data_IF_056123556724
#
_entry.id   IF_056123556724
#
_cell.length_a   1.000
_cell.length_b   1.000
_cell.length_c   1.000
_cell.angle_alpha   90.00
_cell.angle_beta   90.00
_cell.angle_gamma   90.00
#
_symmetry.space_group_name_H-M   'P 1'
#
loop_
_entity.id
_entity.type
_entity.pdbx_description
1 polymer ?
#
# COMPACT_ATOMS: atom_id res chain seq x y z
N UNK A 1 36.76 23.62 -13.10
CA UNK A 1 36.46 22.56 -11.92
C UNK A 1 35.12 22.50 -11.94
N UNK A 2 34.94 21.18 -12.39
CA UNK A 2 33.57 20.28 -12.81
C UNK A 2 33.45 19.93 -11.23
N UNK A 3 32.52 20.15 -11.03
CA UNK A 3 31.90 19.58 -9.95
C UNK A 3 31.66 18.08 -10.57
N UNK A 4 31.72 16.94 -9.79
CA UNK A 4 30.98 15.63 -10.14
C UNK A 4 29.69 15.57 -9.14
N UNK A 5 28.90 16.17 -9.90
CA UNK A 5 27.52 15.33 -8.64
C UNK A 5 27.05 13.69 -8.69
N UNK A 6 26.86 13.95 -7.62
CA UNK A 6 26.66 12.52 -7.15
C UNK A 6 25.73 12.25 -7.49
N UNK A 7 25.41 11.22 -7.86
CA UNK A 7 23.78 10.46 -8.51
C UNK A 7 23.29 10.15 -6.95
N UNK A 8 22.18 10.39 -6.58
CA UNK A 8 21.56 9.99 -5.43
C UNK A 8 20.47 8.90 -5.82
N UNK A 9 20.77 7.68 -5.66
CA UNK A 9 19.93 6.56 -6.33
C UNK A 9 18.56 6.94 -5.52
N UNK A 10 17.93 7.04 -6.41
CA UNK A 10 16.51 7.46 -6.20
C UNK A 10 15.64 5.81 -5.77
N UNK A 11 15.60 5.05 -4.84
CA UNK A 11 14.94 3.98 -4.96
C UNK A 11 12.94 4.04 -5.16
N UNK A 12 13.66 4.24 -6.38
CA UNK A 12 12.03 3.94 -6.96
C UNK A 12 11.57 2.51 -7.36
N UNK A 13 10.76 2.11 -7.36
CA UNK A 13 10.23 0.39 -7.62
C UNK A 13 10.83 0.50 -9.29
N UNK A 14 11.95 -0.56 -8.67
CA UNK A 14 12.80 -0.66 -9.98
C UNK A 14 11.90 -1.61 -11.32
N UNK A 15 11.51 -1.34 -12.89
CA UNK A 15 10.97 -2.19 -13.05
C UNK A 15 12.02 -3.24 -13.90
N UNK A 16 11.89 -4.42 -14.26
CA UNK A 16 12.57 -5.56 -14.38
C UNK A 16 13.63 -4.94 -15.38
N UNK A 17 13.45 -4.53 -16.51
CA UNK A 17 14.28 -3.85 -17.38
C UNK A 17 14.86 -2.54 -17.22
N UNK A 18 15.00 -2.25 -15.80
CA UNK A 18 16.17 -1.46 -15.35
C UNK A 18 17.26 -1.99 -14.44
N UNK A 19 16.73 -3.10 -14.24
CA UNK A 19 17.67 -3.87 -13.49
C UNK A 19 18.41 -5.54 -13.55
N UNK A 20 17.41 -5.59 -14.89
CA UNK A 20 18.13 -6.87 -14.90
C UNK A 20 18.24 -7.05 -16.60
N UNK A 21 18.80 -7.71 -17.23
CA UNK A 21 18.68 -7.81 -18.67
C UNK A 21 18.07 -9.19 -19.16
N UNK A 22 16.88 -8.40 -20.00
CA UNK A 22 16.17 -10.04 -20.38
C UNK A 22 16.74 -10.80 -21.28
N UNK A 23 17.74 -10.38 -22.08
CA UNK A 23 18.59 -11.32 -23.39
C UNK A 23 19.74 -11.84 -22.50
N UNK A 24 19.88 -11.88 -21.56
CA UNK A 24 21.40 -12.70 -20.71
C UNK A 24 20.73 -13.65 -19.51
N UNK A 25 21.00 -14.50 -19.73
CA UNK A 25 20.56 -15.61 -18.91
C UNK A 25 22.11 -16.23 -18.07
N UNK A 26 22.03 -16.19 -16.94
CA UNK A 26 23.03 -16.53 -16.29
C UNK A 26 22.65 -17.89 -14.73
N UNK A 27 23.48 -18.43 -14.37
CA UNK A 27 23.25 -19.60 -13.17
C UNK A 27 24.30 -18.86 -12.31
N UNK A 28 23.78 -19.16 -11.08
CA UNK A 28 24.39 -18.39 -9.66
C UNK A 28 24.51 -20.14 -8.71
N UNK A 29 25.47 -20.73 -8.26
CA UNK A 29 25.21 -21.73 -7.35
C UNK A 29 26.30 -21.39 -6.28
N UNK A 30 25.73 -21.92 -5.10
CA UNK A 30 26.37 -21.39 -3.95
C UNK A 30 25.79 -21.87 -2.59
N UNK A 31 25.88 -20.94 -1.06
CA UNK A 31 25.32 -20.92 -0.23
C UNK A 31 24.30 -19.88 0.08
N UNK A 32 23.41 -20.20 0.75
CA UNK A 32 22.76 -18.95 1.26
C UNK A 32 23.06 -18.22 2.11
N UNK A 33 23.36 -16.95 2.44
CA UNK A 33 23.76 -16.40 3.77
C UNK A 33 23.03 -15.34 4.43
N UNK A 34 22.17 -14.95 3.52
CA UNK A 34 21.03 -13.73 4.46
C UNK A 34 19.77 -14.08 3.52
N UNK A 35 18.90 -14.16 4.22
CA UNK A 35 16.97 -14.21 3.70
C UNK A 35 16.70 -12.85 3.90
N UNK A 36 16.14 -12.05 3.20
CA UNK A 36 15.42 -11.15 2.87
C UNK A 36 13.72 -11.51 2.69
N UNK A 37 12.90 -11.42 3.98
CA UNK A 37 11.33 -11.98 3.39
C UNK A 37 10.62 -11.09 3.54
N UNK A 38 10.64 -9.97 2.90
CA UNK A 38 9.65 -8.74 2.88
C UNK A 38 8.97 -7.94 1.54
N UNK A 39 8.54 -7.53 1.70
CA UNK A 39 7.67 -6.94 0.71
C UNK A 39 8.64 -5.74 0.61
N UNK A 40 8.56 -5.16 -1.06
CA UNK A 40 7.53 -5.65 -2.50
C UNK A 40 8.33 -7.13 -2.97
N UNK A 41 9.47 -7.14 -2.44
CA UNK A 41 10.08 -8.17 -3.17
C UNK A 41 11.03 -9.23 -2.01
N UNK A 42 10.87 -10.42 -2.22
CA UNK A 42 11.72 -11.20 -1.20
C UNK A 42 13.58 -11.69 -2.37
N UNK A 43 14.54 -11.38 -1.32
CA UNK A 43 15.59 -12.07 -1.84
C UNK A 43 16.72 -12.25 -0.76
N UNK A 44 17.94 -13.45 -1.83
CA UNK A 44 18.24 -14.16 -0.81
C UNK A 44 20.08 -13.51 -1.21
N UNK A 45 20.40 -13.22 -0.85
CA UNK A 45 22.21 -13.28 -0.68
C UNK A 45 22.63 -14.52 -0.39
N UNK A 46 23.50 -14.84 -1.66
CA UNK A 46 24.20 -16.29 -2.01
C UNK A 46 26.02 -16.18 -1.82
N UNK A 47 26.73 -17.29 -1.72
CA UNK A 47 28.15 -16.76 -1.30
C UNK A 47 28.10 -17.53 -2.64
N UNK A 48 28.49 -17.31 -3.79
CA UNK A 48 29.35 -18.48 -4.70
C UNK A 48 30.62 -18.76 -4.83
N UNK A 49 31.14 -19.88 -5.11
CA UNK A 49 32.64 -20.25 -4.78
C UNK A 49 33.22 -20.16 -6.08
N UNK A 50 34.26 -19.18 -6.39
CA UNK A 50 35.18 -19.41 -7.89
C UNK A 50 36.31 -20.12 -7.88
N UNK A 51 36.36 -20.39 -9.29
CA UNK A 51 37.43 -21.59 -9.41
C UNK A 51 39.13 -21.62 -8.58
N UNK A 52 39.02 -20.05 -8.76
CA UNK A 52 40.37 -19.46 -7.77
C UNK A 52 40.44 -19.66 -6.62
N UNK A 53 39.34 -20.20 -5.71
CA UNK A 53 38.95 -20.37 -4.50
C UNK A 53 38.12 -18.37 -3.83
N UNK A 54 38.26 -17.76 -4.55
CA UNK A 54 37.52 -16.37 -4.02
C UNK A 54 36.17 -16.81 -4.06
N UNK A 55 35.62 -15.89 -3.06
CA UNK A 55 33.97 -16.20 -3.24
C UNK A 55 33.36 -14.71 -3.47
N UNK A 56 32.60 -14.89 -4.63
CA UNK A 56 31.53 -13.56 -5.17
C UNK A 56 30.49 -13.51 -4.19
N UNK A 57 29.50 -12.52 -3.92
CA UNK A 57 28.11 -12.39 -3.04
C UNK A 57 27.58 -11.69 -4.21
N UNK A 58 25.95 -12.97 -4.63
CA UNK A 58 25.33 -12.89 -5.49
C UNK A 58 23.97 -12.72 -4.77
N UNK A 59 23.43 -11.30 -5.27
CA UNK A 59 21.51 -11.27 -4.75
C UNK A 59 20.69 -11.67 -6.13
N UNK A 60 20.27 -13.29 -5.48
CA UNK A 60 19.25 -13.56 -6.25
C UNK A 60 17.66 -12.81 -6.02
N UNK A 61 17.30 -12.42 -6.84
CA UNK A 61 15.75 -12.00 -6.62
C UNK A 61 14.48 -12.47 -7.78
N UNK A 62 14.20 -13.72 -6.75
CA UNK A 62 12.59 -14.31 -7.65
C UNK A 62 11.61 -13.11 -7.85
N UNK A 63 11.07 -13.72 -9.20
CA UNK A 63 9.67 -12.93 -9.31
C UNK A 63 8.83 -12.76 -8.57
N UNK A 64 8.45 -11.81 -8.37
CA UNK A 64 6.63 -11.87 -7.40
C UNK A 64 7.17 -11.02 -6.52
N UNK A 65 5.44 -10.95 -5.48
CA UNK A 65 5.90 -10.63 -4.27
C UNK A 65 5.32 -11.26 -2.85
N UNK A 66 5.06 -10.81 -1.95
CA UNK A 66 4.57 -12.15 -0.64
C UNK A 66 4.16 -12.44 -1.22
N UNK A 67 2.53 -11.81 -1.86
CA UNK A 67 1.28 -13.10 -1.33
C UNK A 67 1.44 -14.12 -2.61
N UNK A 68 2.15 -13.63 -3.52
CA UNK A 68 2.63 -14.58 -4.69
C UNK A 68 2.96 -15.73 -3.98
N UNK A 69 4.33 -15.59 -3.29
CA UNK A 69 5.10 -16.70 -2.75
C UNK A 69 3.93 -17.26 -1.77
N UNK A 70 3.05 -17.21 -0.92
CA UNK A 70 2.43 -17.39 -0.16
C UNK A 70 1.28 -17.99 -0.69
N UNK A 71 0.53 -17.93 -1.90
CA UNK A 71 -0.17 -18.76 -2.62
C UNK A 71 0.71 -20.06 -3.23
N UNK A 72 1.64 -19.74 -3.29
CA UNK A 72 2.40 -20.75 -3.77
C UNK A 72 3.30 -22.37 -2.72
N UNK A 73 2.67 -21.94 -1.21
CA UNK A 73 2.76 -21.69 -0.29
C UNK A 73 4.61 -21.82 0.26
N UNK A 74 5.31 -21.25 -0.19
CA UNK A 74 5.86 -20.67 0.34
C UNK A 74 6.36 -19.86 1.93
N UNK A 75 7.25 -19.92 2.66
CA UNK A 75 7.04 -19.30 3.50
C UNK A 75 8.29 -18.72 4.10
N UNK A 76 8.73 -18.10 5.23
CA UNK A 76 10.46 -17.87 5.44
C UNK A 76 11.35 -18.39 5.57
N UNK A 77 10.86 -19.76 5.62
CA UNK A 77 11.26 -21.51 6.15
C UNK A 77 11.83 -22.04 4.67
N UNK A 78 11.17 -21.92 3.74
CA UNK A 78 11.11 -22.18 2.39
C UNK A 78 12.58 -22.29 1.49
N UNK A 79 13.33 -21.16 1.98
CA UNK A 79 14.86 -21.09 1.78
C UNK A 79 15.69 -20.12 2.90
N UNK A 80 16.44 -21.13 3.90
CA UNK A 80 17.12 -20.34 4.58
C UNK A 80 18.61 -20.10 4.51
N UNK A 81 19.49 -19.47 5.50
CA UNK A 81 20.65 -19.34 5.82
C UNK A 81 21.21 -20.33 6.08
N UNK A 82 22.28 -20.71 5.18
CA UNK A 82 23.09 -22.54 5.13
C UNK A 82 22.53 -23.02 4.15
N UNK A 83 21.50 -23.30 3.20
CA UNK A 83 20.48 -23.72 1.95
C UNK A 83 22.09 -23.20 0.92
N UNK A 84 22.20 -24.95 0.03
CA UNK A 84 22.70 -24.97 -1.10
C UNK A 84 21.69 -24.70 -2.08
N UNK A 85 22.14 -23.80 -2.89
CA UNK A 85 20.99 -23.28 -4.22
C UNK A 85 21.51 -23.35 -5.73
N UNK A 86 21.09 -23.90 -6.27
CA UNK A 86 21.64 -23.83 -8.12
C UNK A 86 20.30 -22.60 -8.76
N UNK A 87 20.44 -20.98 -8.80
CA UNK A 87 19.70 -20.45 -9.48
C UNK A 87 19.72 -20.06 -10.62
N UNK A 88 18.90 -20.23 -11.74
CA UNK A 88 18.71 -20.05 -13.11
C UNK A 88 18.03 -18.73 -13.03
N UNK A 89 18.17 -18.01 -14.14
CA UNK A 89 17.37 -16.69 -14.46
C UNK A 89 18.84 -15.65 -15.62
N UNK A 90 17.87 -14.13 -15.26
CA UNK A 90 18.24 -12.64 -16.20
C UNK A 90 19.51 -12.04 -15.44
N UNK A 91 20.19 -11.95 -15.85
CA UNK A 91 21.67 -11.17 -14.50
C UNK A 91 21.43 -9.82 -15.15
N UNK A 92 21.77 -9.50 -14.08
CA UNK A 92 21.81 -7.77 -13.69
C UNK A 92 22.62 -6.80 -14.67
N UNK A 93 22.21 -6.13 -15.02
CA UNK A 93 22.63 -4.98 -15.52
C UNK A 93 23.68 -4.21 -15.01
N UNK A 94 24.62 -3.81 -15.95
CA UNK A 94 26.18 -3.12 -15.66
C UNK A 94 27.14 -3.89 -14.73
N UNK A 95 27.24 -5.31 -15.13
CA UNK A 95 27.87 -5.88 -14.52
C UNK A 95 27.53 -6.44 -13.17
N UNK A 96 26.58 -5.79 -12.26
CA UNK A 96 25.98 -6.08 -10.87
C UNK A 96 25.49 -7.65 -10.71
N UNK A 97 26.49 -7.88 -9.44
CA UNK A 97 26.14 -9.64 -8.86
C UNK A 97 24.69 -10.06 -8.82
N UNK A 98 23.32 -9.54 -9.70
CA UNK A 98 22.65 -9.61 -9.59
C UNK A 98 22.02 -10.45 -10.50
N UNK A 99 20.46 -11.71 -9.89
CA UNK A 99 20.32 -12.82 -10.86
C UNK A 99 18.67 -12.40 -10.44
N UNK A 100 17.77 -12.60 -11.66
CA UNK A 100 16.75 -12.66 -11.32
C UNK A 100 16.21 -13.94 -11.45
N UNK A 101 15.89 -14.54 -10.39
CA UNK A 101 15.98 -15.76 -10.28
C UNK A 101 14.36 -16.59 -10.80
N UNK A 102 14.84 -16.72 -12.18
CA UNK A 102 13.21 -17.47 -12.31
C UNK A 102 12.93 -18.96 -11.71
N UNK A 103 14.32 -19.70 -11.58
CA UNK A 103 13.93 -21.04 -11.26
C UNK A 103 15.05 -20.89 -10.02
N UNK A 104 14.84 -21.81 -8.83
CA UNK A 104 15.74 -21.88 -7.98
C UNK A 104 15.67 -23.67 -7.77
N UNK A 105 16.73 -24.31 -7.45
CA UNK A 105 17.12 -25.89 -7.35
C UNK A 105 17.52 -25.66 -6.04
N UNK A 106 17.24 -26.58 -4.60
CA UNK A 106 17.52 -26.38 -3.71
C UNK A 106 18.32 -28.00 -3.18
N UNK A 107 19.18 -28.36 -2.46
CA UNK A 107 20.02 -29.74 -2.55
C UNK A 107 18.79 -30.29 -1.97
N UNK A 108 19.13 -32.18 -2.54
CA UNK A 108 17.65 -32.59 -2.75
C UNK A 108 16.82 -32.77 -3.95
N UNK A 109 16.91 -32.03 -5.21
CA UNK A 109 16.45 -31.32 -6.64
C UNK A 109 15.12 -30.87 -6.31
N UNK A 110 14.45 -30.44 -5.46
CA UNK A 110 13.67 -29.65 -5.01
C UNK A 110 13.42 -28.64 -6.03
N UNK A 111 12.72 -28.05 -6.92
CA UNK A 111 12.87 -26.96 -7.32
C UNK A 111 11.84 -25.98 -7.58
N UNK A 112 12.32 -24.42 -7.49
CA UNK A 112 10.91 -23.72 -6.88
C UNK A 112 11.17 -22.45 -8.29
N UNK A 113 10.29 -22.05 -8.65
CA UNK A 113 9.88 -20.73 -9.23
C UNK A 113 9.66 -21.94 -10.74
N UNK A 114 9.91 -21.09 -12.12
CA UNK A 114 9.88 -21.27 -13.59
C UNK A 114 10.90 -22.51 -13.78
N UNK A 115 11.26 -23.37 -13.47
CA UNK A 115 12.18 -24.74 -13.77
C UNK A 115 11.78 -25.43 -14.76
N UNK A 116 11.35 -25.28 -15.53
CA UNK A 116 10.70 -26.25 -17.11
C UNK A 116 9.90 -25.65 -17.44
N UNK A 117 10.11 -25.21 -18.80
CA UNK A 117 9.17 -24.61 -19.85
C UNK A 117 8.00 -25.71 -20.13
N UNK A 118 7.81 -26.64 -19.72
CA UNK A 118 6.61 -27.35 -19.56
C UNK A 118 5.54 -27.33 -18.52
N UNK A 119 5.84 -26.87 -17.80
CA UNK A 119 5.30 -26.66 -16.42
C UNK A 119 4.46 -25.09 -16.61
N UNK A 120 4.28 -24.40 -17.55
CA UNK A 120 3.34 -23.28 -17.63
C UNK A 120 1.97 -24.02 -17.51
N UNK A 121 1.38 -24.00 -16.58
CA UNK A 121 -0.21 -24.65 -16.73
C UNK A 121 -0.70 -23.81 -17.36
N UNK A 122 -1.25 -24.58 -18.18
CA UNK A 122 -2.03 -23.57 -19.69
C UNK A 122 -3.20 -23.98 -19.71
N UNK A 123 -3.79 -24.89 -19.10
CA UNK A 123 -4.92 -24.60 -18.22
C UNK A 123 -5.56 -24.24 -16.79
N UNK A 124 -5.84 -23.36 -16.59
CA UNK A 124 -6.30 -22.64 -15.50
C UNK A 124 -7.58 -23.86 -15.35
N UNK A 125 -7.35 -25.09 -14.98
CA UNK A 125 -8.96 -25.34 -14.20
C UNK A 125 -9.92 -24.32 -12.63
N UNK A 126 -11.16 -24.10 -12.88
CA UNK A 126 -11.28 -23.84 -11.93
C UNK A 126 -11.39 -24.89 -10.77
N UNK A 127 -10.95 -24.70 -9.57
CA UNK A 127 -11.65 -25.06 -8.37
C UNK A 127 -12.99 -25.53 -8.11
N UNK A 128 -13.64 -26.35 -8.40
CA UNK A 128 -14.72 -27.24 -8.35
C UNK A 128 -15.41 -26.89 -6.97
N UNK A 129 -14.58 -26.67 -5.89
CA UNK A 129 -14.88 -26.23 -4.48
C UNK A 129 -15.23 -24.67 -4.48
N UNK A 130 -15.04 -24.09 -5.54
CA UNK A 130 -14.93 -22.52 -5.67
C UNK A 130 -16.34 -21.91 -6.39
N UNK A 131 -17.07 -21.28 -5.95
CA UNK A 131 -18.03 -20.33 -6.82
C UNK A 131 -17.36 -19.40 -7.57
N UNK A 132 -16.74 -19.40 -8.52
CA UNK A 132 -16.65 -18.25 -8.96
C UNK A 132 -17.35 -17.18 -9.84
N UNK A 133 -18.67 -17.56 -9.64
CA UNK A 133 -20.31 -16.76 -9.83
C UNK A 133 -20.14 -15.53 -8.85
N UNK A 134 -20.46 -14.17 -9.28
CA UNK A 134 -20.25 -13.06 -9.06
C UNK A 134 -21.53 -13.00 -8.74
N UNK A 135 -22.29 -12.80 -7.19
CA UNK A 135 -23.65 -12.86 -6.84
C UNK A 135 -23.23 -11.49 -5.90
N UNK A 136 -24.56 -10.63 -6.90
CA UNK A 136 -24.94 -9.46 -6.29
C UNK A 136 -25.56 -9.74 -4.77
N UNK A 137 -25.24 -9.47 -3.66
CA UNK A 137 -25.69 -9.32 -2.68
C UNK A 137 -27.36 -8.31 -2.66
N UNK A 138 -28.50 -8.57 -2.54
CA UNK A 138 -29.51 -7.21 -2.57
C UNK A 138 -29.27 -6.69 -1.22
N UNK A 139 -28.86 -5.55 -1.27
CA UNK A 139 -29.06 -4.61 -0.03
C UNK A 139 -29.95 -3.88 -0.02
N UNK A 140 -30.93 -3.60 0.80
CA UNK A 140 -31.79 -2.77 0.98
C UNK A 140 -31.78 -1.12 0.35
N UNK A 141 -30.53 -1.10 0.83
CA UNK A 141 -29.54 0.59 -0.13
C UNK A 141 -28.44 0.22 -0.87
N UNK A 142 -29.18 0.58 -2.03
CA UNK A 142 -27.70 1.13 -3.25
C UNK A 142 -26.79 2.02 -2.94
N UNK A 143 -25.72 1.43 -2.54
CA UNK A 143 -24.76 2.90 -2.55
C UNK A 143 -23.44 2.62 -3.54
N UNK A 144 -24.10 2.02 -4.49
CA UNK A 144 -23.19 2.20 -5.97
C UNK A 144 -22.87 3.43 -6.33
N UNK A 145 -22.25 4.14 -7.27
CA UNK A 145 -22.33 5.20 -8.02
C UNK A 145 -21.31 6.41 -7.63
N UNK A 146 -21.42 7.12 -7.86
CA UNK A 146 -20.18 8.49 -7.77
C UNK A 146 -20.82 9.21 -6.29
N UNK A 147 -19.47 9.53 -5.25
CA UNK A 147 -20.18 10.63 -4.22
C UNK A 147 -19.06 11.27 -4.24
N UNK A 148 -19.70 12.69 -4.57
CA UNK A 148 -18.64 13.78 -4.28
C UNK A 148 -18.81 14.50 -2.77
N UNK A 149 -17.24 14.19 -2.10
CA UNK A 149 -17.03 14.67 -0.81
C UNK A 149 -16.82 16.12 -0.37
N UNK A 150 -17.43 17.18 -1.82
CA UNK A 150 -17.61 18.58 -1.40
C UNK A 150 -18.89 18.71 -0.61
N UNK A 151 -19.79 18.05 -0.74
CA UNK A 151 -21.18 18.29 -0.33
C UNK A 151 -21.13 18.35 1.55
N UNK A 152 -21.77 19.29 1.95
CA UNK A 152 -21.55 19.77 3.10
C UNK A 152 -20.01 19.82 4.26
N UNK A 153 -19.06 20.61 3.03
CA UNK A 153 -17.79 21.07 3.56
C UNK A 153 -17.70 22.11 3.93
N UNK A 154 -18.15 21.92 5.26
CA UNK A 154 -17.83 22.91 6.58
C UNK A 154 -18.97 24.09 6.16
N UNK A 155 -19.96 24.22 6.82
CA UNK A 155 -21.08 25.59 6.84
C UNK A 155 -21.19 26.23 7.97
N UNK A 156 -20.60 26.32 9.00
CA UNK A 156 -20.39 27.13 9.84
C UNK A 156 -18.93 27.69 10.49
N UNK A 157 -19.04 28.99 11.19
CA UNK A 157 -17.74 29.47 11.73
C UNK A 157 -17.48 28.38 12.79
N UNK A 158 -17.91 28.24 13.54
CA UNK A 158 -17.17 27.15 14.42
C UNK A 158 -17.02 25.92 13.88
N UNK A 159 -16.73 25.22 12.70
CA UNK A 159 -16.09 24.54 12.31
C UNK A 159 -14.81 24.71 11.88
N UNK A 160 -14.46 26.08 12.07
CA UNK A 160 -13.00 26.59 11.95
C UNK A 160 -12.30 26.75 13.34
N UNK A 161 -12.77 26.88 14.47
CA UNK A 161 -12.70 26.84 15.69
C UNK A 161 -11.68 25.37 16.16
N UNK A 162 -10.57 25.64 16.04
CA UNK A 162 -9.26 24.13 16.43
C UNK A 162 -9.58 23.94 17.61
N UNK A 163 -10.46 22.79 17.93
CA UNK A 163 -10.98 22.18 18.98
C UNK A 163 -9.65 21.35 19.46
N UNK A 164 -9.10 21.56 20.81
CA UNK A 164 -7.71 21.01 21.16
C UNK A 164 -8.22 19.24 20.93
N UNK A 165 -6.98 18.89 20.22
CA UNK A 165 -7.07 17.49 20.08
C UNK A 165 -6.50 16.76 21.62
N UNK A 166 -6.97 16.00 21.78
CA UNK A 166 -6.68 15.23 23.24
C UNK A 166 -5.45 13.91 22.84
N UNK A 167 -4.46 14.72 22.35
CA UNK A 167 -2.91 14.54 22.01
C UNK A 167 -2.17 13.79 23.83
N UNK A 168 -1.74 12.68 23.43
CA UNK A 168 -0.98 12.20 25.11
C UNK A 168 0.17 13.44 24.51
N UNK A 169 1.21 13.41 25.96
CA UNK A 169 2.24 14.28 25.84
C UNK A 169 3.09 13.85 24.42
N UNK A 170 3.51 12.47 24.46
CA UNK A 170 5.04 12.49 24.05
C UNK A 170 4.32 12.90 22.27
N UNK A 171 2.50 12.32 21.88
CA UNK A 171 2.30 12.72 20.75
C UNK A 171 2.39 13.98 20.54
N UNK A 172 2.20 15.16 21.51
CA UNK A 172 2.15 16.36 21.16
C UNK A 172 3.85 16.84 20.67
N UNK A 173 4.73 16.38 21.51
CA UNK A 173 5.96 16.63 20.88
C UNK A 173 6.36 15.57 19.35
N UNK A 174 5.72 14.63 19.10
CA UNK A 174 6.13 14.37 17.65
C UNK A 174 5.25 15.34 16.52
N UNK A 175 3.95 15.78 17.16
CA UNK A 175 3.45 16.97 16.52
C UNK A 175 4.00 17.96 16.02
N UNK A 176 4.32 18.72 17.24
CA UNK A 176 5.38 19.83 17.31
C UNK A 176 6.42 19.93 16.74
N UNK A 177 7.23 18.95 16.26
CA UNK A 177 8.81 18.29 15.59
C UNK A 177 7.97 18.36 14.25
N UNK A 178 7.24 18.22 13.59
CA UNK A 178 6.89 17.42 12.32
C UNK A 178 7.79 18.31 11.04
N UNK A 179 7.93 18.12 10.58
CA UNK A 179 8.45 18.78 9.28
C UNK A 179 7.89 18.63 7.73
N UNK A 180 7.99 19.52 6.85
CA UNK A 180 7.14 19.31 5.66
C UNK A 180 7.57 17.89 4.95
N UNK A 181 9.55 17.50 5.11
CA UNK A 181 9.71 16.05 4.62
C UNK A 181 8.98 15.20 5.16
N UNK A 182 8.29 14.92 6.28
CA UNK A 182 7.77 13.89 6.74
C UNK A 182 6.56 13.65 6.04
N UNK A 183 5.91 13.87 5.99
CA UNK A 183 4.51 14.09 5.02
C UNK A 183 4.96 13.31 3.65
N UNK A 184 4.47 11.71 4.19
CA UNK A 184 4.36 10.88 2.68
C UNK A 184 3.67 11.77 1.26
N UNK A 185 2.36 11.90 1.34
CA UNK A 185 1.78 12.84 0.38
C UNK A 185 2.56 13.10 -0.60
N UNK A 186 3.82 14.07 0.32
CA UNK A 186 4.85 14.28 -0.83
C UNK A 186 5.94 13.58 -1.70
N UNK A 187 5.57 12.35 -1.58
CA UNK A 187 6.49 11.58 -1.91
C UNK A 187 5.45 10.89 -2.90
N UNK A 188 4.45 10.94 -2.81
CA UNK A 188 3.62 10.41 -4.17
C UNK A 188 2.97 8.80 -3.38
N UNK A 189 3.03 9.18 -1.97
CA UNK A 189 2.26 8.18 -1.54
C UNK A 189 0.82 8.02 -1.15
N UNK A 190 -0.50 7.20 -1.35
CA UNK A 190 -1.42 7.58 -0.94
C UNK A 190 -1.58 8.46 0.73
N UNK A 191 -2.35 9.15 0.65
CA UNK A 191 -2.65 9.48 1.95
C UNK A 191 -3.28 8.81 2.30
N UNK A 192 -4.08 7.64 2.45
CA UNK A 192 -4.58 6.20 3.59
C UNK A 192 -5.64 6.70 3.75
N UNK A 193 -6.16 5.85 5.29
CA UNK A 193 -7.58 6.53 5.60
C UNK A 193 -6.45 7.20 7.06
N UNK A 194 -7.40 7.99 8.21
CA UNK A 194 -8.46 8.75 7.36
C UNK A 194 -8.45 9.87 6.41
N UNK A 195 -7.34 10.50 6.39
CA UNK A 195 -6.70 11.57 5.52
C UNK A 195 -7.67 11.62 4.05
N UNK A 196 -7.67 10.47 3.50
CA UNK A 196 -8.49 10.42 2.21
C UNK A 196 -9.47 11.21 2.02
N UNK A 197 -9.61 10.86 2.96
CA UNK A 197 -11.69 11.38 3.49
C UNK A 197 -11.90 12.94 3.54
N UNK A 198 -10.62 13.35 3.79
CA UNK A 198 -10.06 14.94 3.91
C UNK A 198 -9.75 15.84 2.47
N UNK A 199 -10.49 14.78 1.21
CA UNK A 199 -10.01 15.10 0.21
C UNK A 199 -11.13 15.62 -0.57
N UNK A 200 -10.84 16.95 -1.92
CA UNK A 200 -12.33 17.19 -2.49
C UNK A 200 -12.77 16.29 -3.36
N UNK A 201 -11.42 15.26 -3.32
CA UNK A 201 -12.11 14.41 -4.68
C UNK A 201 -12.76 13.17 -4.56
N UNK A 202 -13.88 12.95 -5.50
CA UNK A 202 -14.91 11.92 -4.91
C UNK A 202 -14.67 10.45 -4.95
N UNK A 203 -15.51 9.79 -4.72
CA UNK A 203 -15.66 8.66 -4.42
C UNK A 203 -16.54 7.50 -5.25
N UNK A 204 -15.78 6.72 -5.91
CA UNK A 204 -16.76 6.05 -6.53
C UNK A 204 -16.80 4.53 -5.86
N UNK A 205 -17.96 4.24 -5.75
CA UNK A 205 -18.45 3.00 -5.21
C UNK A 205 -19.09 1.80 -6.13
N UNK A 206 -18.73 0.58 -6.22
CA UNK A 206 -18.60 -0.88 -6.99
C UNK A 206 -19.30 -1.72 -5.96
N UNK A 207 -20.72 -2.31 -6.22
CA UNK A 207 -21.22 -3.59 -5.12
C UNK A 207 -20.19 -4.52 -5.74
N UNK A 208 -19.59 -5.08 -5.45
CA UNK A 208 -18.84 -6.28 -6.11
C UNK A 208 -19.14 -7.60 -5.28
N UNK A 209 -20.38 -7.88 -4.83
CA UNK A 209 -20.73 -8.77 -4.39
C UNK A 209 -20.58 -8.66 -3.09
N UNK A 210 -19.54 -9.58 -2.65
CA UNK A 210 -18.72 -10.06 -1.24
C UNK A 210 -18.21 -8.96 -0.88
N UNK A 211 -17.82 -7.96 -1.63
CA UNK A 211 -17.19 -6.66 -0.75
C UNK A 211 -17.38 -5.16 -1.52
N UNK A 212 -17.94 -4.22 -1.31
CA UNK A 212 -18.04 -2.52 -1.85
C UNK A 212 -16.01 -2.57 -2.04
N UNK A 213 -16.08 -2.06 -3.63
CA UNK A 213 -14.71 -1.75 -4.05
C UNK A 213 -15.30 -0.39 -3.91
N UNK A 214 -14.16 0.42 -2.71
CA UNK A 214 -14.22 2.00 -3.12
C UNK A 214 -13.01 2.48 -3.65
N UNK A 215 -13.26 3.35 -4.97
CA UNK A 215 -12.05 3.94 -5.94
C UNK A 215 -12.38 5.63 -5.50
N UNK A 216 -11.55 5.84 -4.58
CA UNK A 216 -10.91 7.64 -4.39
C UNK A 216 -10.27 7.88 -5.73
N UNK A 217 -11.13 8.73 -6.36
CA UNK A 217 -10.44 9.17 -7.45
C UNK A 217 -9.10 10.46 -7.48
N UNK A 218 -8.59 10.85 -5.97
CA UNK A 218 -7.52 11.00 -5.43
C UNK A 218 -6.47 9.74 -5.71
N UNK A 219 -5.45 9.90 -6.40
CA UNK A 219 -4.35 8.99 -7.06
C UNK A 219 -4.95 7.80 -7.45
N UNK A 220 -6.15 7.29 -7.47
CA UNK A 220 -7.10 6.10 -7.83
C UNK A 220 -7.07 5.21 -6.91
N UNK A 221 -7.17 5.73 -5.75
CA UNK A 221 -6.51 4.35 -4.68
C UNK A 221 -8.07 3.64 -4.26
N UNK A 222 -7.79 2.30 -3.97
CA UNK A 222 -9.09 1.51 -3.78
C UNK A 222 -8.88 1.38 -2.41
N UNK A 223 -10.21 0.60 -2.03
CA UNK A 223 -10.26 0.35 -0.50
C UNK A 223 -11.47 -0.53 -0.83
N UNK A 224 -11.68 -1.77 -0.59
CA UNK A 224 -12.47 -2.92 -0.02
C UNK A 224 -12.75 -2.83 1.34
N UNK A 225 -14.42 -2.89 1.12
CA UNK A 225 -15.17 -2.88 2.34
C UNK A 225 -15.67 -4.62 2.59
N UNK A 226 -15.28 -5.54 2.97
CA UNK A 226 -15.75 -7.07 2.83
C UNK A 226 -17.04 -6.86 3.55
N UNK A 227 -18.21 -7.47 3.21
CA UNK A 227 -19.27 -7.47 3.64
C UNK A 227 -19.91 -8.82 3.67
N UNK A 228 -18.71 -9.84 3.70
CA UNK A 228 -19.45 -11.31 3.84
C UNK A 228 -18.72 -12.19 5.36
N UNK A 229 -18.45 -10.59 6.11
CA UNK A 229 -17.98 -11.01 7.90
C UNK A 229 -16.51 -11.96 8.12
N UNK A 230 -15.74 -11.91 7.06
CA UNK A 230 -14.30 -12.45 7.00
C UNK A 230 -13.57 -11.15 7.66
N UNK A 231 -12.90 -12.52 8.66
CA UNK A 231 -12.06 -11.25 9.21
C UNK A 231 -10.86 -11.05 8.69
N UNK A 232 -9.57 -10.14 9.13
CA UNK A 232 -8.38 -10.18 8.73
C UNK A 232 -7.46 -11.20 8.42
N UNK A 233 -6.78 -12.15 7.64
CA UNK A 233 -5.78 -12.64 8.09
C UNK A 233 -4.61 -12.89 9.10
N UNK A 234 -4.25 -13.54 9.40
CA UNK A 234 -3.02 -13.59 10.83
C UNK A 234 -2.16 -13.08 10.86
N UNK A 235 -1.46 -13.02 9.32
CA UNK A 235 -0.20 -11.83 9.07
C UNK A 235 -0.90 -11.07 8.00
N UNK A 236 -1.93 -10.72 8.40
CA UNK A 236 -2.36 -9.17 7.31
C UNK A 236 -1.25 -8.19 7.49
N UNK A 237 -0.96 -7.57 6.36
CA UNK A 237 0.30 -6.37 6.20
C UNK A 237 -0.83 -5.03 6.84
N UNK A 238 0.06 -4.51 7.06
CA UNK A 238 -0.23 -3.17 7.56
C UNK A 238 -0.30 -2.32 6.30
N UNK A 239 -1.42 -1.86 5.78
CA UNK A 239 -1.44 -0.81 4.77
C UNK A 239 -2.08 0.92 5.10
N UNK A 240 -1.68 1.69 3.96
CA UNK A 240 -2.69 3.17 4.15
C UNK A 240 -3.84 2.85 4.52
N UNK A 241 -4.58 1.74 3.65
CA UNK A 241 -5.93 1.86 3.46
C UNK A 241 -6.32 0.75 4.94
N UNK A 242 -5.72 -0.26 5.18
CA UNK A 242 -6.04 -0.98 6.57
C UNK A 242 -6.57 -2.28 5.88
N UNK A 243 -7.31 -3.05 6.63
CA UNK A 243 -8.56 -3.87 6.34
C UNK A 243 -10.07 -3.49 6.61
N UNK A 244 -10.95 -3.55 5.98
CA UNK A 244 -11.56 -2.68 6.58
C UNK A 244 -13.35 -4.46 6.35
N UNK A 245 -13.77 -4.17 7.17
CA UNK A 245 -15.08 -5.46 7.48
C UNK A 245 -16.42 -4.46 7.12
N UNK A 246 -17.51 -4.77 6.84
CA UNK A 246 -18.83 -3.84 7.08
C UNK A 246 -19.92 -4.50 7.30
N UNK A 247 -20.91 -3.80 7.88
CA UNK A 247 -22.42 -4.70 7.47
C UNK A 247 -23.36 -3.50 7.64
N UNK A 248 -24.92 -3.86 7.35
CA UNK A 248 -25.87 -2.96 7.67
C UNK A 248 -26.42 -3.08 8.50
N UNK A 249 -27.05 -1.91 9.17
CA UNK A 249 -27.96 -1.27 10.28
C UNK A 249 -28.62 -0.55 9.48
N UNK A 250 -29.73 -0.68 9.63
CA UNK A 250 -31.04 -0.31 8.38
C UNK A 250 -30.25 0.29 6.93
N UNK A 251 -30.20 1.67 7.67
CA UNK A 251 -29.68 2.30 6.06
C UNK A 251 -28.39 3.12 6.27
N UNK A 252 -27.26 2.85 7.11
CA UNK A 252 -26.60 2.71 7.99
C UNK A 252 -25.27 1.67 7.26
N UNK A 253 -24.51 2.11 7.15
CA UNK A 253 -23.38 1.19 6.53
C UNK A 253 -22.55 1.07 7.75
N UNK A 254 -22.13 0.38 8.53
CA UNK A 254 -20.89 0.39 9.72
C UNK A 254 -19.85 -0.25 9.09
N UNK A 255 -18.34 0.21 9.00
CA UNK A 255 -17.55 -0.24 8.63
C UNK A 255 -16.41 0.16 10.00
N UNK A 256 -15.82 -0.91 9.84
CA UNK A 256 -14.49 -1.22 10.92
C UNK A 256 -13.04 -1.58 10.24
N UNK A 257 -11.92 -0.48 10.37
CA UNK A 257 -10.86 -0.74 10.07
C UNK A 257 -10.03 -1.02 10.66
N UNK A 258 -8.85 -1.99 10.81
CA UNK A 258 -7.99 -2.39 11.32
C UNK A 258 -6.91 -2.83 10.55
N UNK A 259 -5.37 -2.69 10.74
CA UNK A 259 -4.19 -2.88 10.15
C UNK A 259 -3.98 -1.99 9.14
N UNK A 260 -3.88 -0.79 10.18
CA UNK A 260 -3.71 0.41 9.39
C UNK A 260 -1.91 0.93 9.57
N UNK A 261 -1.70 1.31 8.41
CA UNK A 261 0.04 1.66 8.65
C UNK A 261 -0.11 3.09 9.52
N UNK A 262 1.26 3.62 10.08
CA UNK A 262 1.19 4.93 11.12
C UNK A 262 1.45 5.79 9.43
N UNK A 263 1.28 6.88 9.79
CA UNK A 263 0.61 7.92 9.10
C UNK A 263 0.14 9.04 9.56
N UNK A 264 -0.20 10.19 9.13
CA UNK A 264 -1.15 11.10 9.69
C UNK A 264 -2.70 10.91 9.39
N UNK A 265 -3.66 11.74 10.47
CA UNK A 265 -4.55 11.58 10.51
C UNK A 265 -5.38 12.61 9.42
N UNK A 266 -4.31 13.66 9.19
CA UNK A 266 -5.21 15.04 8.26
C UNK A 266 -3.59 15.54 7.60
N UNK A 267 -3.64 16.47 7.11
CA UNK A 267 -2.63 16.99 6.11
C UNK A 267 -2.04 18.53 7.25
N UNK A 268 -2.98 18.35 7.89
CA UNK A 268 -1.77 19.01 9.19
C UNK A 268 -1.06 18.68 10.08
N UNK A 269 -0.50 17.07 9.77
CA UNK A 269 0.32 16.45 10.11
C UNK A 269 -0.44 15.91 12.07
N UNK A 270 -1.02 15.51 12.22
CA UNK A 270 -1.57 14.73 13.41
C UNK A 270 -1.22 13.51 13.02
N UNK A 271 0.06 12.51 14.39
CA UNK A 271 0.19 11.38 13.91
C UNK A 271 -0.95 10.74 14.14
N UNK A 272 -0.66 9.52 13.35
CA UNK A 272 -1.10 8.41 13.60
C UNK A 272 -0.49 7.03 13.83
N UNK A 273 -0.70 6.23 14.87
CA UNK A 273 -0.06 4.68 15.39
C UNK A 273 0.35 3.83 14.88
N UNK A 274 -1.24 3.37 13.74
CA UNK A 274 -1.25 2.63 13.23
C UNK A 274 -1.32 1.01 14.06
N UNK A 275 -1.01 0.04 13.19
CA UNK A 275 -1.45 -1.36 13.57
C UNK A 275 -2.40 -1.69 14.81
N UNK A 276 -1.74 -2.51 15.80
CA UNK A 276 -2.74 -2.97 17.08
C UNK A 276 -3.47 -1.48 17.54
N UNK A 277 -3.05 -0.43 17.68
CA UNK A 277 -2.81 0.85 18.33
C UNK A 277 -4.08 1.86 17.70
N UNK A 278 -4.58 1.23 16.35
CA UNK A 278 -5.28 2.08 15.63
C UNK A 278 -6.44 1.33 14.98
N UNK A 279 -7.80 1.42 15.36
CA UNK A 279 -9.08 1.51 14.85
C UNK A 279 -9.79 2.33 14.39
N UNK A 280 -10.63 2.43 13.16
CA UNK A 280 -11.58 3.52 12.62
C UNK A 280 -12.59 2.40 12.44
N UNK A 281 -13.64 3.05 12.75
CA UNK A 281 -14.89 2.97 12.45
C UNK A 281 -15.97 3.69 12.09
N UNK A 282 -16.26 3.65 11.15
CA UNK A 282 -17.47 4.53 10.21
C UNK A 282 -18.66 3.99 9.81
N UNK A 283 -19.85 5.14 10.04
CA UNK A 283 -21.26 5.08 9.96
C UNK A 283 -21.94 5.50 9.02
N UNK A 284 -21.92 5.33 8.05
CA UNK A 284 -22.65 6.01 6.68
C UNK A 284 -23.92 5.59 6.38
N UNK A 285 -24.66 6.80 7.02
CA UNK A 285 -26.17 6.93 7.14
C UNK A 285 -26.38 7.55 5.71
N UNK A 286 -27.61 6.43 4.97
CA UNK A 286 -27.97 6.97 3.62
C UNK A 286 -29.22 7.97 4.04
N UNK A 287 -29.32 9.12 2.90
CA UNK A 287 -30.85 9.59 3.58
C UNK A 287 -31.56 8.83 2.62
N UNK A 288 -33.05 9.00 2.75
CA UNK A 288 -34.58 7.93 2.17
C UNK A 288 -34.28 8.47 0.72
N UNK A 289 -34.41 9.26 0.17
CA UNK A 289 -34.08 9.49 -1.61
C UNK A 289 -33.09 8.68 -2.24
N UNK A 290 -31.78 8.01 -0.76
CA UNK A 290 -30.50 7.80 -1.64
C UNK A 290 -29.21 8.81 -2.45
N UNK A 291 -30.10 9.99 -1.92
CA UNK A 291 -28.97 11.25 -3.18
C UNK A 291 -27.79 11.33 -1.98
N UNK A 292 -28.02 11.42 -0.76
CA UNK A 292 -26.89 11.64 0.41
C UNK A 292 -26.16 10.65 1.43
N UNK A 293 -25.08 10.61 2.00
CA UNK A 293 -24.38 10.07 2.75
C UNK A 293 -24.43 11.16 4.13
N UNK A 294 -24.82 10.98 4.81
CA UNK A 294 -24.07 11.37 6.05
C UNK A 294 -23.06 10.84 7.08
N UNK A 295 -21.69 10.91 7.20
CA UNK A 295 -20.42 10.27 7.45
C UNK A 295 -20.17 10.59 9.06
N UNK A 296 -20.12 9.73 9.76
CA UNK A 296 -19.27 9.91 11.38
C UNK A 296 -18.56 8.90 11.25
N UNK A 297 -17.26 9.24 11.07
CA UNK A 297 -15.64 8.25 11.89
C UNK A 297 -15.45 8.58 12.92
N UNK A 298 -14.85 7.51 13.71
CA UNK A 298 -14.55 7.39 15.04
C UNK A 298 -12.95 7.00 15.31
N UNK A 299 -12.18 7.36 15.59
CA UNK A 299 -10.81 7.10 15.14
C UNK A 299 -10.27 6.87 16.71
N UNK A 300 -10.05 5.69 16.79
CA UNK A 300 -9.22 4.98 18.50
C UNK A 300 -7.80 4.83 18.29
N UNK A 301 -7.41 5.69 18.36
CA UNK A 301 -5.68 5.48 18.41
C UNK A 301 -4.43 5.99 19.58
N UNK A 302 -3.83 5.22 20.21
CA UNK A 302 -2.93 5.13 20.94
C UNK A 302 -2.15 6.15 21.31
N UNK A 303 -2.08 7.40 20.18
CA UNK A 303 -1.77 8.52 20.39
C UNK A 303 -2.36 9.40 21.29
N UNK A 304 -3.93 9.00 21.27
CA UNK A 304 -4.94 10.45 22.13
C UNK A 304 -5.40 9.12 23.31
N UNK A 305 -5.92 10.43 24.04
CA UNK A 305 -5.98 10.47 25.48
C UNK A 305 -8.38 10.05 25.23
N UNK A 306 -8.53 10.38 24.11
CA UNK A 306 -9.49 10.15 23.84
C UNK A 306 -10.11 9.99 22.35
N UNK A 307 -10.76 8.94 21.68
CA UNK A 307 -11.84 8.84 20.30
C UNK A 307 -11.12 10.24 19.36
N UNK A 308 -11.09 10.31 18.74
CA UNK A 308 -11.34 11.22 17.71
C UNK A 308 -12.74 11.16 17.14
N UNK A 309 -13.90 12.11 16.75
CA UNK A 309 -14.92 12.02 16.02
C UNK A 309 -14.65 13.07 14.80
N UNK A 310 -15.27 12.16 13.20
CA UNK A 310 -15.17 13.65 12.51
C UNK A 310 -16.30 13.09 11.72
N UNK A 311 -17.14 14.48 11.22
CA UNK A 311 -18.56 13.91 10.20
C UNK A 311 -18.21 14.42 9.10
N UNK A 312 -18.80 13.95 8.12
CA UNK A 312 -18.58 14.54 6.89
C UNK A 312 -20.18 14.06 5.60
N UNK A 313 -20.44 15.33 4.98
CA UNK A 313 -21.74 14.43 3.95
C UNK A 313 -20.91 14.38 2.64
N UNK A 314 -21.82 13.65 2.25
CA UNK A 314 -21.80 13.45 0.37
C UNK A 314 -22.74 13.47 -0.21
N UNK A 315 -22.73 13.59 -1.25
CA UNK A 315 -23.74 13.60 -2.19
C UNK A 315 -23.67 13.00 -3.66
N UNK A 316 -24.80 12.12 -4.12
CA UNK A 316 -24.73 11.44 -5.20
C UNK A 316 -24.17 12.24 -6.54
N UNK A 317 -22.98 12.17 -7.23
CA UNK A 317 -22.95 12.73 -7.97
C UNK A 317 -22.99 11.91 -9.56
N UNK A 318 -22.58 13.28 -10.53
CA UNK A 318 -22.96 12.95 -11.77
C UNK A 318 -21.99 12.38 -12.41
N UNK A 319 -21.79 11.12 -13.04
CA UNK A 319 -19.88 10.57 -14.05
C UNK A 319 -19.47 11.39 -14.63
N UNK A 320 -20.42 12.29 -15.33
CA UNK A 320 -19.75 13.17 -16.20
C UNK A 320 -18.94 14.34 -15.72
N UNK A 321 -19.06 14.27 -14.62
CA UNK A 321 -17.71 15.22 -14.01
C UNK A 321 -17.02 14.29 -12.97
N UNK A 322 -16.12 13.32 -13.59
CA UNK A 322 -15.10 13.12 -13.36
C UNK A 322 -13.92 13.85 -12.94
N UNK A 323 -13.49 13.86 -11.47
CA UNK A 323 -12.29 15.13 -11.15
C UNK A 323 -11.69 14.50 -10.88
N UNK A 324 -11.03 13.32 -11.53
CA UNK A 324 -9.53 12.64 -11.49
C UNK A 324 -8.37 13.89 -10.76
N UNK A 325 -7.72 12.72 -9.40
CA UNK A 325 -6.27 14.17 -9.40
C UNK A 325 -5.33 13.79 -10.59
N UNK A 326 -4.80 14.85 -10.92
CA UNK A 326 -3.22 14.31 -12.29
C UNK A 326 -2.53 13.63 -11.38
N UNK A 327 -1.87 13.23 -12.08
CA UNK A 327 -0.78 12.24 -12.05
C UNK A 327 0.02 13.35 -10.76
N UNK A 328 0.42 12.37 -9.78
CA UNK A 328 1.64 12.94 -8.87
C UNK A 328 2.69 12.59 -8.85
N UNK A 329 3.43 14.10 -9.78
CA UNK A 329 4.99 14.51 -8.96
C UNK A 329 5.45 14.84 -8.35
N UNK A 330 6.32 14.36 -7.79
CA UNK A 330 6.85 14.71 -6.09
C UNK A 330 8.08 15.72 -6.59
N UNK A 331 8.65 15.96 -7.51
CA UNK A 331 9.43 17.28 -8.31
C UNK A 331 8.30 18.20 -8.49
N UNK A 332 7.43 18.39 -8.83
CA UNK A 332 6.74 19.10 -9.53
C UNK A 332 6.01 20.21 -8.16
N UNK A 333 5.93 20.16 -7.43
CA UNK A 333 5.52 20.81 -6.33
C UNK A 333 6.81 21.42 -5.45
N UNK A 334 7.62 21.13 -5.94
CA UNK A 334 8.77 22.06 -5.32
C UNK A 334 10.06 22.72 -6.35
N UNK A 335 9.37 22.11 -7.52
CA UNK A 335 10.93 22.51 -8.54
C UNK A 335 11.39 23.93 -8.44
N UNK A 336 10.75 24.84 -8.61
CA UNK A 336 11.00 26.15 -8.09
C UNK A 336 12.49 26.17 -7.24
N UNK A 337 11.96 25.49 -5.66
CA UNK A 337 13.02 25.41 -4.84
C UNK A 337 14.10 24.32 -5.02
N UNK A 338 13.42 23.30 -5.91
CA UNK A 338 14.87 22.60 -6.38
C UNK A 338 15.79 23.60 -7.43
N UNK A 339 15.82 24.15 -8.47
CA UNK A 339 16.49 24.85 -9.07
C UNK A 339 17.13 26.32 -8.19
N UNK A 340 16.47 26.75 -7.26
CA UNK A 340 17.39 27.78 -6.77
C UNK A 340 17.88 26.64 -5.47
N UNK A 341 18.35 25.37 -5.62
CA UNK A 341 18.62 25.08 -4.27
C UNK A 341 18.43 24.69 -3.05
N UNK A 342 17.36 25.09 -2.39
CA UNK A 342 16.65 25.40 -1.59
C UNK A 342 15.90 24.47 -0.71
N UNK A 343 15.54 23.27 -1.64
CA UNK A 343 14.27 22.42 -1.11
C UNK A 343 14.54 21.61 -0.26
N UNK A 344 15.84 21.25 0.09
CA UNK A 344 16.34 20.35 1.44
C UNK A 344 16.07 21.03 2.55
N UNK A 345 16.64 22.36 2.31
CA UNK A 345 15.81 23.67 4.07
C UNK A 345 14.44 23.43 3.80
N UNK A 346 13.65 23.31 3.08
CA UNK A 346 12.43 23.63 2.84
C UNK A 346 11.93 21.90 3.60
N UNK A 347 12.05 21.18 3.00
CA UNK A 347 12.32 19.79 3.63
C UNK A 347 12.33 19.71 5.14
N UNK A 348 13.67 19.83 5.76
CA UNK A 348 14.04 20.20 7.23
C UNK A 348 12.83 21.10 7.90
N UNK A 349 12.53 22.53 7.45
CA UNK A 349 11.53 22.90 7.92
C UNK A 349 10.55 22.39 9.08
N UNK A 350 10.00 23.06 9.81
CA UNK A 350 9.02 22.94 10.19
C UNK A 350 7.58 23.20 9.71
N UNK A 351 6.58 22.30 10.19
CA UNK A 351 5.10 22.37 9.39
C UNK A 351 4.61 23.87 9.79
#
# INVERSE_FOLDING_TARGET
VVAAAGSAKVLAHHSFASEFDGQLEGKVEGTVTKVWWANPHIRYDVDMKMPDGSVEQWSLHPPGNLPTYRRMNWTEETIIAGDHVVATGNLGRDDTKKLYATCIELEGGRKLGRCVESDLVTEVTADPNVDYTYHAKEYAVDISGFWDNRYKFRTTVDDFEPKPTPMKPETAALYAGRRYGDDHVLRCQPPGLPRIFGSPYPVEVIDAGTHYLMVFLQDNTPRRVYMDGRDALSDQPLTSMGFSKGHWEDRTLVIETTHLAPGWLDGSGYPMTGGEGTRIVERWTVSADGLTIDRTMTIYDDAYTAPLVRTRGSRRGDTRELLESPPCDATSFYYELLERGELDEKLRSAL
#
